data_IF_407248831673
#
_entry.id   IF_407248831673
#
_cell.length_a   1.000
_cell.length_b   1.000
_cell.length_c   1.000
_cell.angle_alpha   90.00
_cell.angle_beta   90.00
_cell.angle_gamma   90.00
#
_symmetry.space_group_name_H-M   'P 1'
#
loop_
_entity.id
_entity.type
_entity.pdbx_description
1 polymer ?
#
# COMPACT_ATOMS: atom_id res chain seq x y z
N UNK A 1 -8.17 18.90 0.70
CA UNK A 1 -8.01 20.62 0.24
C UNK A 1 -7.09 20.75 -0.15
N UNK A 2 -5.85 20.46 -0.84
CA UNK A 2 -4.92 20.43 -1.54
C UNK A 2 -5.33 19.99 -2.92
N UNK A 3 -6.03 18.59 -3.26
CA UNK A 3 -6.51 18.22 -4.46
C UNK A 3 -7.44 18.86 -5.12
N UNK A 4 -8.30 19.17 -4.15
CA UNK A 4 -9.54 20.32 -4.70
C UNK A 4 -9.14 21.64 -4.98
N UNK A 5 -8.19 22.36 -4.55
CA UNK A 5 -7.86 23.28 -4.55
C UNK A 5 -6.59 23.37 -5.97
N UNK A 6 -6.04 22.68 -5.87
CA UNK A 6 -4.71 22.63 -6.50
C UNK A 6 -5.00 21.91 -7.93
N UNK A 7 -5.67 21.00 -7.70
CA UNK A 7 -6.63 20.39 -9.87
C UNK A 7 -7.16 20.13 -9.70
N UNK A 8 -7.26 19.96 -11.21
CA UNK A 8 -8.75 20.34 -11.88
C UNK A 8 -9.44 18.66 -11.22
N UNK A 9 -8.95 17.80 -11.11
CA UNK A 9 -9.89 16.71 -10.70
C UNK A 9 -11.14 16.24 -10.23
N UNK A 10 -11.39 15.36 -10.67
CA UNK A 10 -12.38 15.01 -9.98
C UNK A 10 -12.53 13.84 -8.45
N UNK A 11 -13.42 13.12 -8.06
CA UNK A 11 -12.67 12.63 -6.41
C UNK A 11 -12.41 11.31 -7.19
N UNK A 12 -12.93 10.88 -8.38
CA UNK A 12 -12.69 9.30 -8.65
C UNK A 12 -11.93 8.88 -9.58
N UNK A 13 -11.07 10.35 -9.98
CA UNK A 13 -9.95 9.93 -10.66
C UNK A 13 -8.79 10.14 -9.74
N UNK A 14 -8.95 10.44 -8.60
CA UNK A 14 -7.61 10.78 -7.55
C UNK A 14 -7.85 9.68 -6.45
N UNK A 15 -8.93 9.60 -6.32
CA UNK A 15 -9.22 8.15 -5.34
C UNK A 15 -7.76 6.95 -5.26
N UNK A 16 -8.28 6.32 -6.24
CA UNK A 16 -7.08 5.19 -6.53
C UNK A 16 -5.65 5.50 -6.15
N UNK A 17 -4.97 6.54 -6.73
CA UNK A 17 -3.89 6.66 -7.27
C UNK A 17 -3.04 7.51 -5.36
N UNK A 18 -3.86 8.05 -4.93
CA UNK A 18 -4.18 8.36 -3.56
C UNK A 18 -3.59 7.64 -2.44
N UNK A 19 -4.75 6.23 -2.53
CA UNK A 19 -4.87 5.27 -2.08
C UNK A 19 -3.69 4.19 -2.04
N UNK A 20 -3.44 4.37 -3.41
CA UNK A 20 -1.74 3.40 -3.88
C UNK A 20 -0.44 4.08 -3.34
N UNK A 21 -0.59 5.63 -3.39
CA UNK A 21 0.58 6.36 -2.22
C UNK A 21 0.41 5.98 -1.08
N UNK A 22 -0.43 5.71 -0.46
CA UNK A 22 -0.72 5.25 1.42
C UNK A 22 -0.19 3.99 1.17
N UNK A 23 -1.03 3.07 0.45
CA UNK A 23 -0.62 1.32 -0.02
C UNK A 23 1.16 1.41 0.10
N UNK A 24 1.73 2.26 -0.47
CA UNK A 24 3.30 2.46 -1.54
C UNK A 24 3.83 2.76 0.21
N UNK A 25 3.49 3.45 1.00
CA UNK A 25 3.72 4.29 2.05
C UNK A 25 4.20 3.29 3.32
N UNK A 26 3.14 2.67 3.46
CA UNK A 26 2.63 1.40 4.22
C UNK A 26 3.70 0.22 4.12
N UNK A 27 3.61 -0.03 3.18
CA UNK A 27 4.88 -1.07 2.58
C UNK A 27 6.10 -0.81 3.06
N UNK A 28 6.49 0.40 2.66
CA UNK A 28 7.79 0.69 3.07
C UNK A 28 8.27 1.27 4.54
N UNK A 29 7.26 1.04 5.09
CA UNK A 29 7.18 1.25 7.29
C UNK A 29 7.30 -0.51 7.25
N UNK A 30 6.61 -1.11 6.79
CA UNK A 30 7.09 -2.45 6.96
C UNK A 30 8.30 -2.84 6.54
N UNK A 31 8.26 -2.74 5.32
CA UNK A 31 10.04 -3.19 4.45
C UNK A 31 11.07 -2.90 5.16
N UNK A 32 11.07 -1.20 5.87
CA UNK A 32 11.98 -1.39 7.10
C UNK A 32 12.02 -1.84 8.24
N UNK A 33 11.07 -1.75 8.65
CA UNK A 33 11.16 -2.76 9.89
C UNK A 33 11.46 -4.35 9.83
N UNK A 34 11.20 -4.88 8.98
CA UNK A 34 11.51 -5.97 8.45
C UNK A 34 12.76 -6.13 8.25
N UNK A 35 13.57 -5.11 7.28
CA UNK A 35 15.08 -5.19 7.24
C UNK A 35 15.87 -5.27 8.63
N UNK A 36 15.75 -4.01 9.12
CA UNK A 36 16.17 -3.98 10.60
C UNK A 36 16.06 -5.38 11.28
N UNK A 37 15.32 -6.17 11.27
CA UNK A 37 15.30 -7.42 11.94
C UNK A 37 16.08 -8.36 11.60
N UNK A 38 15.83 -8.35 10.08
CA UNK A 38 17.15 -9.54 9.23
C UNK A 38 18.45 -8.92 9.74
N UNK A 39 18.65 -7.40 9.50
CA UNK A 39 20.00 -7.63 9.80
C UNK A 39 20.54 -7.24 11.35
N UNK A 40 19.80 -7.18 11.79
CA UNK A 40 20.29 -7.88 13.46
C UNK A 40 20.50 -9.24 13.38
N UNK A 41 19.77 -10.47 12.75
CA UNK A 41 20.26 -11.82 13.12
C UNK A 41 21.43 -12.32 12.09
N UNK A 42 22.00 -11.00 10.97
CA UNK A 42 22.46 -11.37 9.76
C UNK A 42 23.88 -11.75 10.12
N UNK A 43 24.33 -12.95 9.53
CA UNK A 43 25.61 -13.52 10.34
C UNK A 43 27.14 -12.42 9.63
N UNK A 44 27.73 -11.79 10.05
CA UNK A 44 28.84 -11.39 8.91
C UNK A 44 29.83 -12.42 9.03
N UNK A 45 30.43 -12.06 7.23
CA UNK A 45 31.19 -12.96 6.45
C UNK A 45 32.30 -12.13 6.23
N UNK A 46 33.73 -12.34 7.04
CA UNK A 46 34.68 -12.07 6.19
C UNK A 46 34.68 -10.18 6.60
N UNK A 47 33.92 -9.33 7.89
CA UNK A 47 33.84 -8.20 8.59
C UNK A 47 32.64 -7.37 7.84
N UNK A 48 32.30 -8.12 6.77
CA UNK A 48 30.56 -7.39 5.87
C UNK A 48 29.63 -8.17 6.43
N UNK A 49 28.81 -7.43 6.64
CA UNK A 49 27.17 -7.92 6.89
C UNK A 49 26.54 -8.39 5.23
N UNK A 50 26.53 -9.89 5.15
CA UNK A 50 25.52 -9.39 3.62
C UNK A 50 24.28 -8.95 3.35
N UNK A 51 23.90 -8.95 1.93
CA UNK A 51 23.10 -8.07 1.41
C UNK A 51 22.18 -8.76 1.88
N UNK A 52 20.75 -7.90 2.14
CA UNK A 52 19.28 -8.59 2.27
C UNK A 52 18.68 -9.19 1.01
N UNK A 53 18.38 -9.85 0.94
CA UNK A 53 17.34 -10.66 -0.41
C UNK A 53 16.22 -10.61 -0.15
N UNK A 54 15.28 -10.70 -1.08
CA UNK A 54 13.93 -11.12 -1.82
C UNK A 54 13.39 -12.38 -0.95
N UNK A 55 14.28 -13.26 -0.78
CA UNK A 55 14.14 -14.68 0.27
C UNK A 55 14.11 -14.32 1.40
N UNK A 56 14.68 -13.26 2.07
CA UNK A 56 14.66 -13.02 3.33
C UNK A 56 13.63 -12.47 3.82
N UNK A 57 12.66 -11.83 2.62
CA UNK A 57 11.14 -11.25 3.22
C UNK A 57 10.22 -11.78 3.12
N UNK A 58 10.45 -12.89 1.81
CA UNK A 58 9.16 -13.89 1.82
C UNK A 58 9.23 -15.31 3.31
N UNK A 59 10.25 -15.12 3.55
CA UNK A 59 10.13 -15.86 5.28
C UNK A 59 9.33 -15.26 5.66
N UNK A 60 9.28 -13.78 6.57
CA UNK A 60 8.78 -12.78 6.98
C UNK A 60 7.57 -12.18 6.76
N UNK A 61 6.50 -13.05 5.78
CA UNK A 61 6.00 -12.54 5.26
C UNK A 61 5.54 -11.12 4.93
N UNK A 62 6.36 -10.40 4.22
CA UNK A 62 6.84 -8.85 3.68
C UNK A 62 7.30 -8.51 2.40
N UNK A 63 6.77 -7.53 1.63
CA UNK A 63 7.21 -7.22 0.31
C UNK A 63 8.99 -6.71 0.67
N UNK A 64 9.55 -7.28 -0.30
CA UNK A 64 10.46 -6.45 -0.76
C UNK A 64 10.63 -5.24 -1.42
N UNK A 65 10.78 -4.23 -0.97
CA UNK A 65 11.14 -3.26 -1.91
C UNK A 65 12.40 -2.67 -2.39
N UNK A 66 12.60 -2.79 -4.46
CA UNK A 66 13.57 -2.69 -5.04
C UNK A 66 13.82 -0.73 -4.46
N UNK A 67 15.09 -0.28 -4.37
CA UNK A 67 15.55 1.23 -3.95
C UNK A 67 14.58 2.14 -4.68
N UNK A 68 14.31 1.69 -6.05
CA UNK A 68 13.42 3.03 -6.97
C UNK A 68 11.93 2.94 -6.46
N UNK A 69 11.48 1.58 -6.03
CA UNK A 69 10.28 1.73 -5.40
C UNK A 69 9.84 2.31 -3.59
N UNK A 70 11.37 2.05 -2.95
CA UNK A 70 10.90 2.44 -2.00
C UNK A 70 10.59 3.99 -1.46
N UNK A 71 9.50 4.42 -0.85
CA UNK A 71 9.25 5.69 -0.30
C UNK A 71 10.07 6.75 -0.42
N UNK A 72 11.05 6.52 0.65
CA UNK A 72 12.09 7.62 1.12
C UNK A 72 12.82 8.05 -0.42
N UNK A 73 12.93 7.25 -1.74
CA UNK A 73 13.71 7.15 -2.61
C UNK A 73 13.11 8.46 -3.85
N UNK A 74 11.34 7.92 -3.76
CA UNK A 74 10.97 9.19 -4.40
C UNK A 74 10.35 10.37 -3.88
N UNK A 75 10.17 10.63 -3.03
CA UNK A 75 10.18 11.77 -1.72
C UNK A 75 11.80 12.51 -1.89
N UNK A 76 12.27 12.11 -2.31
CA UNK A 76 14.10 12.68 -2.25
C UNK A 76 14.77 13.05 -3.49
N UNK A 77 13.76 12.61 -4.19
CA UNK A 77 13.85 13.00 -5.94
C UNK A 77 13.87 14.43 -6.74
N UNK A 78 15.28 14.62 -7.16
CA UNK A 78 15.29 16.32 -7.50
C UNK A 78 13.86 16.35 -8.18
N UNK A 79 13.77 17.71 -8.47
CA UNK A 79 12.26 18.34 -9.08
C UNK A 79 12.87 18.27 -10.58
N UNK A 80 14.17 18.21 -11.30
CA UNK A 80 14.10 17.94 -12.75
C UNK A 80 14.21 16.88 -12.57
N UNK A 81 13.25 15.61 -13.16
CA UNK A 81 13.11 14.27 -12.98
C UNK A 81 14.03 14.07 -14.65
N UNK A 82 13.76 14.60 -15.84
CA UNK A 82 14.15 14.29 -17.12
C UNK A 82 15.79 14.59 -16.91
N UNK A 83 16.89 15.29 -16.46
CA UNK A 83 18.08 15.85 -15.96
C UNK A 83 18.49 14.40 -15.22
N UNK A 84 18.35 13.56 -14.72
CA UNK A 84 18.23 12.30 -13.99
C UNK A 84 18.69 11.57 -14.41
N UNK A 85 18.12 11.16 -15.73
CA UNK A 85 18.18 10.12 -17.08
C UNK A 85 17.47 8.72 -16.26
N UNK A 86 16.89 8.80 -15.42
CA UNK A 86 16.13 7.56 -14.79
C UNK A 86 15.66 6.89 -16.47
N UNK A 87 15.99 5.34 -16.12
CA UNK A 87 14.69 4.39 -16.96
C UNK A 87 13.88 3.46 -16.07
N UNK A 88 13.00 3.29 -16.75
CA UNK A 88 11.78 2.16 -15.98
C UNK A 88 12.30 0.93 -16.57
N UNK A 89 11.72 0.23 -16.56
CA UNK A 89 11.77 -1.42 -16.13
C UNK A 89 11.63 -2.33 -17.34
N UNK A 90 10.99 -1.50 -18.57
CA UNK A 90 11.63 -1.71 -20.03
C UNK A 90 12.38 -1.02 -20.87
N UNK A 91 12.86 0.01 -19.91
CA UNK A 91 14.32 -0.08 -20.56
C UNK A 91 14.39 1.83 -21.17
N UNK A 92 13.02 2.13 -21.19
CA UNK A 92 11.78 3.79 -21.42
C UNK A 92 12.59 4.71 -20.62
N UNK A 93 13.01 5.98 -20.98
CA UNK A 93 13.35 7.25 -20.22
C UNK A 93 12.03 7.13 -19.37
N UNK A 94 12.35 7.56 -18.37
CA UNK A 94 10.93 8.80 -17.06
C UNK A 94 11.44 10.04 -17.15
N UNK A 95 10.42 10.82 -17.77
CA UNK A 95 10.35 11.79 -17.97
C UNK A 95 9.59 12.53 -16.97
N UNK A 96 9.02 12.49 -15.93
CA UNK A 96 7.96 12.88 -14.56
C UNK A 96 7.63 12.16 -13.66
N UNK A 97 7.46 12.90 -12.51
CA UNK A 97 7.71 12.38 -11.52
C UNK A 97 6.37 11.59 -11.53
N UNK A 98 5.44 11.55 -12.14
CA UNK A 98 4.10 10.67 -12.19
C UNK A 98 4.78 9.16 -12.89
N UNK A 99 5.88 9.15 -13.74
CA UNK A 99 6.66 8.32 -14.12
C UNK A 99 7.12 7.34 -13.58
N UNK A 100 7.81 8.14 -12.78
CA UNK A 100 8.41 7.33 -11.68
C UNK A 100 7.95 6.41 -10.70
N UNK A 101 6.21 6.96 -10.22
CA UNK A 101 5.92 6.94 -8.96
C UNK A 101 5.09 5.41 -10.21
N UNK A 102 4.42 5.11 -11.44
CA UNK A 102 4.02 4.26 -11.95
C UNK A 102 4.89 3.18 -12.01
N UNK A 103 6.53 3.58 -12.17
CA UNK A 103 7.38 2.41 -12.67
C UNK A 103 7.71 1.69 -11.02
N UNK A 104 7.54 2.71 -9.85
CA UNK A 104 7.66 2.32 -8.58
C UNK A 104 6.33 1.08 -8.22
N UNK A 105 5.12 1.56 -8.29
CA UNK A 105 4.15 0.49 -8.59
C UNK A 105 4.15 -0.55 -9.34
N UNK A 106 4.49 -0.66 -10.18
CA UNK A 106 4.92 -2.20 -11.26
C UNK A 106 6.50 -2.67 -10.79
N UNK A 107 7.32 -2.30 -9.99
CA UNK A 107 8.19 -2.95 -9.37
C UNK A 107 7.84 -3.43 -8.32
N UNK A 108 6.96 -2.94 -7.50
CA UNK A 108 6.20 -3.59 -6.20
C UNK A 108 5.50 -4.81 -6.90
N UNK A 109 4.55 -4.38 -7.64
CA UNK A 109 3.62 -5.71 -8.41
C UNK A 109 4.99 -6.85 -9.22
N UNK A 110 5.84 -6.83 -9.48
CA UNK A 110 6.72 -7.79 -9.77
C UNK A 110 7.23 -8.76 -8.66
N UNK A 111 7.50 -8.19 -7.50
CA UNK A 111 7.65 -9.00 -6.19
C UNK A 111 6.36 -9.55 -5.56
N UNK A 112 4.95 -9.64 -5.83
CA UNK A 112 4.22 -10.46 -4.96
C UNK A 112 3.06 -10.74 -6.90
N UNK A 113 2.51 -12.12 -6.76
CA UNK A 113 1.88 -12.61 -7.55
C UNK A 113 0.24 -12.03 -7.13
N UNK A 114 -0.14 -11.80 -5.77
CA UNK A 114 -1.21 -11.21 -5.68
C UNK A 114 -1.63 -9.51 -6.24
N UNK A 115 -0.40 -8.95 -6.27
CA UNK A 115 -0.47 -7.66 -6.43
C UNK A 115 -0.11 -7.23 -8.13
N UNK A 116 0.05 -8.58 -8.72
CA UNK A 116 -0.23 -7.96 -10.26
C UNK A 116 -1.74 -7.55 -10.93
N UNK A 117 -1.03 -6.27 -11.54
CA UNK A 117 -2.15 -5.43 -11.96
C UNK A 117 -3.57 -4.89 -10.97
N UNK A 118 -2.91 -5.16 -9.85
CA UNK A 118 -4.05 -4.30 -8.60
C UNK A 118 -3.35 -3.28 -8.34
N UNK A 119 -2.31 -2.96 -8.27
CA UNK A 119 -1.66 -1.16 -8.26
C UNK A 119 -1.95 -0.48 -9.32
N UNK A 120 -2.76 1.05 -8.64
CA UNK A 120 -2.64 1.96 -9.44
C UNK A 120 -1.42 2.57 -10.47
N UNK A 121 -1.59 3.18 -11.80
CA UNK A 121 -0.41 3.06 -12.07
C UNK A 121 -0.96 4.27 -13.25
N UNK A 122 -1.92 5.48 -12.87
CA UNK A 122 -2.07 6.39 -13.21
C UNK A 122 -1.92 7.98 -12.70
N UNK A 123 -0.38 7.94 -12.23
CA UNK A 123 0.22 9.28 -11.29
C UNK A 123 0.76 10.22 -12.29
N UNK A 124 0.67 9.83 -13.39
CA UNK A 124 0.79 11.09 -14.55
C UNK A 124 -0.13 12.25 -14.82
N UNK A 125 -1.68 11.62 -13.92
CA UNK A 125 -3.08 12.66 -14.14
C UNK A 125 -2.57 13.91 -13.08
N UNK A 126 -1.34 13.78 -12.33
CA UNK A 126 -0.81 15.11 -11.68
C UNK A 126 0.35 15.44 -12.15
N UNK A 127 0.35 17.09 -11.85
CA UNK A 127 1.59 17.73 -11.81
C UNK A 127 3.09 17.30 -10.89
N UNK A 128 4.13 16.98 -11.36
CA UNK A 128 5.13 16.94 -10.85
C UNK A 128 5.13 17.18 -9.15
N UNK A 129 4.78 19.17 -9.17
CA UNK A 129 4.66 19.60 -8.11
C UNK A 129 3.77 19.01 -7.15
N UNK A 130 2.38 19.01 -7.39
CA UNK A 130 1.44 18.45 -7.15
C UNK A 130 1.95 16.96 -6.24
N UNK A 131 1.85 15.87 -7.14
CA UNK A 131 2.60 14.54 -6.52
C UNK A 131 3.73 14.64 -5.55
N UNK A 132 4.98 15.47 -6.10
CA UNK A 132 5.97 16.01 -4.94
C UNK A 132 5.45 16.55 -3.44
N UNK A 133 4.40 17.52 -3.52
CA UNK A 133 3.74 17.65 -2.45
C UNK A 133 2.84 16.99 -1.61
N UNK A 134 2.21 15.70 -2.45
CA UNK A 134 1.59 14.40 -1.71
C UNK A 134 2.37 13.44 -0.83
N UNK A 135 3.32 13.15 -1.77
CA UNK A 135 4.44 12.15 -1.58
C UNK A 135 4.91 13.14 -0.08
N UNK A 136 5.10 14.19 0.15
CA UNK A 136 5.60 14.58 1.45
C UNK A 136 4.53 14.66 2.77
N UNK A 137 3.12 14.87 2.30
CA UNK A 137 2.23 14.79 2.75
C UNK A 137 2.50 13.52 3.94
N UNK A 138 2.10 12.66 3.52
CA UNK A 138 2.30 11.43 3.48
C UNK A 138 3.73 10.55 4.23
N UNK A 139 4.56 11.01 3.69
CA UNK A 139 6.08 11.02 4.62
C UNK A 139 6.27 11.61 5.73
N UNK A 140 5.73 10.88 6.81
CA UNK A 140 5.99 11.45 8.18
C UNK A 140 6.30 10.18 8.84
N UNK A 141 6.98 10.73 9.74
CA UNK A 141 7.86 9.51 10.57
C UNK A 141 6.83 9.46 11.67
N UNK A 142 6.26 10.12 12.01
CA UNK A 142 5.10 9.21 13.02
C UNK A 142 4.26 8.35 12.38
N UNK A 143 4.36 8.39 11.57
CA UNK A 143 3.86 6.75 10.75
C UNK A 143 4.96 5.69 10.87
N UNK A 144 6.05 5.66 11.24
CA UNK A 144 6.76 4.33 11.69
C UNK A 144 7.06 4.30 12.91
N UNK A 145 7.06 5.04 13.55
CA UNK A 145 6.47 4.66 15.13
C UNK A 145 5.11 4.29 15.43
N UNK A 146 4.24 4.40 14.71
CA UNK A 146 3.12 4.00 15.10
C UNK A 146 2.51 2.27 14.54
N UNK A 147 2.37 0.99 15.02
CA UNK A 147 2.51 -0.18 14.39
C UNK A 147 1.51 -0.41 13.45
N UNK A 148 1.86 -1.43 12.64
CA UNK A 148 0.59 -1.35 11.22
C UNK A 148 -0.81 -1.57 11.16
N UNK A 149 -0.86 -1.36 12.47
CA UNK A 149 -2.82 -1.21 12.54
C UNK A 149 -3.36 0.28 12.32
N UNK A 150 -2.27 1.35 12.69
CA UNK A 150 -2.68 2.67 12.39
C UNK A 150 -2.57 2.93 10.76
N UNK A 151 -1.74 2.83 10.08
CA UNK A 151 -1.78 3.18 8.71
C UNK A 151 -2.95 2.21 8.21
N UNK A 152 -3.37 0.73 8.39
CA UNK A 152 -4.51 0.01 8.41
C UNK A 152 -5.54 1.17 8.66
N UNK A 153 -5.67 1.79 9.67
CA UNK A 153 -7.08 2.90 9.97
C UNK A 153 -7.01 3.96 8.90
N UNK A 154 -5.82 4.73 8.59
CA UNK A 154 -5.46 5.39 7.64
C UNK A 154 -5.93 5.19 6.21
N UNK A 155 -5.71 3.87 5.42
CA UNK A 155 -6.28 3.30 4.81
C UNK A 155 -8.02 2.93 4.55
N UNK A 156 -8.08 2.50 5.71
CA UNK A 156 -9.79 2.42 5.89
C UNK A 156 -10.61 4.07 6.07
N UNK A 157 -9.70 5.17 6.76
CA UNK A 157 -10.99 6.13 6.69
C UNK A 157 -10.43 6.95 5.16
N UNK A 158 -9.39 6.70 4.71
CA UNK A 158 -9.54 7.05 3.21
C UNK A 158 -10.85 6.21 2.31
N UNK A 159 -10.36 5.03 2.59
CA UNK A 159 -11.00 4.36 1.82
C UNK A 159 -12.91 4.67 1.55
N UNK A 160 -13.15 4.70 3.15
CA UNK A 160 -14.20 4.60 3.44
C UNK A 160 -15.04 6.49 2.84
N UNK A 161 -14.11 7.48 3.67
CA UNK A 161 -14.15 8.68 2.62
C UNK A 161 -14.39 8.83 1.09
N UNK A 162 -13.94 8.04 0.45
CA UNK A 162 -13.68 7.95 -1.04
C UNK A 162 -14.82 7.22 -1.44
N UNK A 163 -15.26 5.77 -0.77
CA UNK A 163 -16.71 4.85 -1.22
C UNK A 163 -17.99 6.03 -0.97
N UNK A 164 -18.00 6.72 -0.09
CA UNK A 164 -18.89 8.11 0.49
C UNK A 164 -19.15 8.58 -1.33
N UNK A 165 -17.92 9.30 -1.52
CA UNK A 165 -17.94 9.72 -2.74
C UNK A 165 -18.38 9.06 -4.36
N UNK A 166 -17.50 8.01 -4.08
CA UNK A 166 -18.06 7.12 -5.59
C UNK A 166 -19.31 6.16 -5.95
N UNK A 167 -19.49 5.91 -4.25
CA UNK A 167 -20.98 5.26 -3.83
C UNK A 167 -22.50 5.84 -4.48
N UNK A 168 -22.12 6.97 -4.85
CA UNK A 168 -23.32 7.89 -5.59
C UNK A 168 -23.07 7.73 -6.75
N UNK A 169 -22.49 7.42 -7.60
CA UNK A 169 -22.35 6.84 -9.07
C UNK A 169 -22.50 5.34 -9.17
N UNK A 170 -21.64 4.53 -8.90
CA UNK A 170 -21.78 3.26 -8.94
C UNK A 170 -22.57 2.18 -8.23
N UNK A 171 -22.89 2.73 -6.88
CA UNK A 171 -23.47 1.62 -6.14
C UNK A 171 -22.64 0.55 -5.10
N UNK A 172 -21.61 0.50 -5.36
CA UNK A 172 -20.15 -0.09 -4.82
C UNK A 172 -20.41 0.27 -3.33
N UNK A 173 -20.68 0.07 -2.10
CA UNK A 173 -20.96 -0.35 -0.85
C UNK A 173 -19.30 -0.77 -0.37
N UNK A 174 -18.38 -0.26 0.52
CA UNK A 174 -17.53 -1.23 1.45
C UNK A 174 -18.56 -1.45 2.44
N UNK A 175 -18.72 -3.05 3.28
CA UNK A 175 -19.66 -2.80 3.99
C UNK A 175 -18.38 -2.74 5.65
N UNK A 176 -18.99 -1.57 6.56
CA UNK A 176 -17.93 -1.26 7.54
C UNK A 176 -17.22 -2.81 8.38
N UNK A 177 -16.11 -2.37 8.68
CA UNK A 177 -15.26 -3.46 9.53
C UNK A 177 -16.15 -3.56 11.15
N UNK A 178 -16.68 -2.75 11.45
CA UNK A 178 -18.12 -2.63 12.78
C UNK A 178 -18.92 -3.56 12.59
N UNK A 179 -20.06 -3.61 11.39
CA UNK A 179 -20.92 -3.81 11.28
C UNK A 179 -20.73 -5.86 10.90
N UNK A 180 -19.05 -5.86 9.87
CA UNK A 180 -18.59 -7.12 9.81
C UNK A 180 -18.58 -7.98 11.02
N UNK A 181 -17.94 -7.37 12.01
CA UNK A 181 -17.75 -7.60 13.18
C UNK A 181 -18.63 -8.26 14.46
N UNK A 182 -19.50 -7.04 14.25
CA UNK A 182 -21.02 -7.66 14.98
C UNK A 182 -21.56 -8.70 14.22
N UNK A 183 -21.31 -9.23 12.45
CA UNK A 183 -22.18 -10.05 12.25
C UNK A 183 -21.57 -11.84 12.36
N UNK A 184 -20.45 -11.66 12.88
CA UNK A 184 -19.48 -12.79 12.96
C UNK A 184 -19.59 -12.92 14.49
N UNK A 185 -19.81 -11.83 15.54
CA UNK A 185 -19.95 -12.26 16.63
C UNK A 185 -21.14 -12.48 17.07
N UNK A 186 -22.10 -12.78 16.71
CA UNK A 186 -23.57 -13.07 16.02
C UNK A 186 -23.35 -14.66 15.98
N UNK A 187 -22.76 -14.54 15.00
CA UNK A 187 -22.83 -16.01 14.24
C UNK A 187 -21.59 -17.24 14.93
N UNK A 188 -21.10 -16.47 15.82
CA UNK A 188 -20.02 -17.53 16.20
C UNK A 188 -18.97 -18.73 15.65
N UNK A 189 -18.79 -18.76 14.53
CA UNK A 189 -18.55 -19.45 13.90
C UNK A 189 -17.55 -19.98 14.45
N UNK A 190 -17.86 -21.21 14.31
CA UNK A 190 -16.36 -22.48 15.07
C UNK A 190 -15.94 -23.47 14.21
N UNK A 191 -16.69 -24.22 13.02
CA UNK A 191 -15.87 -24.51 11.97
C UNK A 191 -16.77 -24.99 11.30
N UNK A 192 -16.78 -25.79 10.10
CA UNK A 192 -17.48 -25.77 8.54
C UNK A 192 -17.47 -25.04 7.87
N UNK A 193 -17.91 -24.90 6.62
CA UNK A 193 -18.23 -24.36 5.43
C UNK A 193 -18.44 -22.76 5.41
N UNK A 194 -18.26 -21.74 5.53
CA UNK A 194 -18.65 -20.35 5.22
C UNK A 194 -19.15 -19.73 3.71
N UNK A 195 -20.61 -19.51 3.07
CA UNK A 195 -20.76 -18.82 2.35
C UNK A 195 -21.73 -17.46 2.26
N UNK A 196 -20.81 -16.58 1.83
CA UNK A 196 -20.99 -15.36 1.46
C UNK A 196 -21.91 -14.83 -0.20
N UNK A 197 -22.71 -15.21 -0.44
CA UNK A 197 -22.98 -14.87 -2.11
C UNK A 197 -23.42 -13.41 -2.17
N UNK A 198 -22.81 -12.80 -1.34
CA UNK A 198 -22.27 -10.87 -1.58
C UNK A 198 -21.79 -10.65 -0.82
N UNK A 199 -20.35 -11.45 -0.65
CA UNK A 199 -19.13 -11.52 -0.90
C UNK A 199 -18.15 -9.60 -0.37
N UNK A 200 -18.55 -9.58 -1.77
CA UNK A 200 -17.51 -8.32 -2.21
C UNK A 200 -16.07 -8.17 -2.13
N UNK A 201 -14.98 -7.83 -1.49
CA UNK A 201 -13.98 -7.84 -0.77
C UNK A 201 -13.42 -8.92 -0.16
N UNK A 202 -14.38 -9.50 0.45
CA UNK A 202 -13.70 -10.84 1.51
C UNK A 202 -14.25 -10.51 2.89
N UNK A 203 -14.89 -9.03 3.33
CA UNK A 203 -14.30 -9.16 4.54
C UNK A 203 -14.93 -9.86 5.65
N UNK A 204 -16.55 -10.69 5.74
CA UNK A 204 -16.39 -11.38 6.10
C UNK A 204 -15.42 -12.94 6.22
N UNK A 205 -14.94 -13.21 5.44
CA UNK A 205 -14.14 -14.54 5.36
C UNK A 205 -12.58 -14.26 6.18
N UNK A 206 -12.34 -12.76 6.15
CA UNK A 206 -11.14 -11.81 7.01
C UNK A 206 -11.90 -11.93 8.47
N UNK A 207 -12.97 -11.74 8.50
CA UNK A 207 -12.83 -11.32 10.18
C UNK A 207 -13.64 -12.45 11.03
N UNK A 208 -13.63 -13.57 10.16
CA UNK A 208 -14.15 -14.91 10.46
C UNK A 208 -12.85 -15.21 10.89
N UNK A 209 -11.85 -15.95 9.74
CA UNK A 209 -10.86 -16.02 10.37
C UNK A 209 -9.81 -15.53 11.60
N UNK A 210 -10.20 -14.10 12.00
CA UNK A 210 -9.75 -13.75 12.68
C UNK A 210 -10.51 -13.93 14.30
N UNK A 211 -11.56 -14.04 14.35
CA UNK A 211 -12.54 -14.74 15.28
C UNK A 211 -12.09 -15.94 15.85
N UNK A 212 -11.94 -16.96 14.67
CA UNK A 212 -11.83 -18.65 15.01
C UNK A 212 -10.25 -18.60 15.96
N UNK A 213 -9.44 -18.00 15.18
CA UNK A 213 -8.28 -17.68 15.61
C UNK A 213 -7.80 -17.02 17.30
N UNK A 214 -8.67 -15.65 17.77
CA UNK A 214 -8.90 -15.29 18.82
C UNK A 214 -9.41 -16.26 19.88
N UNK A 215 -10.52 -17.08 19.08
CA UNK A 215 -11.20 -17.62 20.34
C UNK A 215 -10.37 -19.62 20.75
N UNK A 216 -9.27 -19.30 19.94
CA UNK A 216 -8.30 -20.85 19.94
C UNK A 216 -9.14 -21.92 19.84
N UNK A 217 -10.10 -21.93 18.79
CA UNK A 217 -11.01 -22.82 18.06
C UNK A 217 -10.01 -23.68 16.84
N UNK A 218 -8.71 -23.20 16.31
CA UNK A 218 -7.43 -23.92 15.97
C UNK A 218 -6.43 -24.36 16.30
#
# INVERSE_FOLDING_TARGET
DLLRAGSKLTSNQYCMPVLGLIFLRYAYSRFKLVEQEILKDRPMRGGRVLPVEQSDFAEKSALFLPKEAQYNYLVNLPANIPEQGLTGIEGNPLNSLGEVVNNAMELVEQQSEQLQGVLPKDYTIFSDELLGELLRIFNNDALDDVGGDVIGRIYEYFLNKFAKNVAQDDGVFFTPKSLVKMIVNVLEPAHGVLLDPACGSGGMFVQTGDFVNHAGMI
#
